data_IF_930076643005
#
_entry.id   IF_930076643005
#
_cell.length_a   1.000
_cell.length_b   1.000
_cell.length_c   1.000
_cell.angle_alpha   90.00
_cell.angle_beta   90.00
_cell.angle_gamma   90.00
#
_symmetry.space_group_name_H-M   'P 1'
#
loop_
_entity.id
_entity.type
_entity.pdbx_description
1 polymer ?
#
# COMPACT_ATOMS: atom_id res chain seq x y z
N UNK A 1 -3.75 -14.37 0.52
CA UNK A 1 -4.34 -14.47 -1.14
C UNK A 1 -3.10 -14.54 -1.66
N UNK A 2 -2.17 -15.55 -2.53
CA UNK A 2 -1.51 -14.92 -3.62
C UNK A 2 -1.71 -14.39 -4.70
N UNK A 3 -1.00 -13.01 -4.94
CA UNK A 3 -1.54 -12.44 -6.14
C UNK A 3 -0.88 -12.77 -7.56
N UNK A 4 -0.26 -13.91 -7.73
CA UNK A 4 0.49 -14.73 -8.37
C UNK A 4 0.12 -15.90 -9.19
N UNK A 5 -1.17 -15.51 -10.32
CA UNK A 5 -0.93 -16.22 -11.58
C UNK A 5 -0.76 -15.72 -12.91
N UNK A 6 0.04 -14.99 -13.04
CA UNK A 6 1.24 -14.27 -14.16
C UNK A 6 0.29 -13.04 -14.57
N UNK A 7 1.57 -12.20 -14.12
CA UNK A 7 1.16 -11.14 -14.87
C UNK A 7 1.68 -10.64 -16.32
N UNK A 8 0.97 -10.86 -17.07
CA UNK A 8 0.86 -11.14 -18.81
C UNK A 8 0.68 -9.79 -19.99
N UNK A 9 0.09 -8.77 -19.56
CA UNK A 9 -0.01 -7.40 -19.68
C UNK A 9 -0.17 -6.25 -19.44
N UNK A 10 -0.27 -5.23 -19.83
CA UNK A 10 -0.05 -3.67 -19.31
C UNK A 10 -1.40 -3.82 -18.68
N UNK A 11 -2.29 -4.08 -19.25
CA UNK A 11 -3.76 -4.12 -18.22
C UNK A 11 -4.04 -4.91 -17.59
N UNK A 12 -3.13 -5.92 -17.23
CA UNK A 12 -2.93 -6.91 -15.97
C UNK A 12 -2.31 -6.06 -15.04
N UNK A 13 -1.23 -5.45 -15.46
CA UNK A 13 -0.14 -4.23 -14.67
C UNK A 13 -0.73 -3.55 -14.09
N UNK A 14 -1.63 -2.73 -14.67
CA UNK A 14 -2.55 -1.37 -14.39
C UNK A 14 -3.40 -1.83 -13.22
N UNK A 15 -3.91 -2.82 -13.33
CA UNK A 15 -4.82 -3.04 -12.34
C UNK A 15 -4.52 -3.72 -10.80
N UNK A 16 -3.21 -4.42 -11.43
CA UNK A 16 -2.35 -4.64 -9.72
C UNK A 16 -1.58 -2.96 -9.13
N UNK A 17 -1.17 -2.19 -9.93
CA UNK A 17 -0.72 -0.84 -9.68
C UNK A 17 -2.19 -0.18 -8.90
N UNK A 18 -3.06 -0.29 -9.37
CA UNK A 18 -4.53 0.25 -9.10
C UNK A 18 -4.79 -0.22 -7.84
N UNK A 19 -4.55 -1.78 -7.57
CA UNK A 19 -4.91 -2.50 -6.32
C UNK A 19 -3.87 -1.65 -4.84
N UNK A 20 -2.70 -1.89 -5.43
CA UNK A 20 -1.15 -0.95 -5.04
C UNK A 20 -1.96 0.19 -4.19
N UNK A 21 -2.35 1.27 -5.19
CA UNK A 21 -3.31 2.45 -5.02
C UNK A 21 -4.18 2.41 -3.88
N UNK A 22 -5.24 1.50 -3.99
CA UNK A 22 -5.84 1.77 -2.90
C UNK A 22 -5.57 0.99 -1.65
N UNK A 23 -4.73 0.30 -1.25
CA UNK A 23 -3.54 -0.09 -0.43
C UNK A 23 -3.54 1.05 0.42
N UNK A 24 -2.74 2.01 -0.29
CA UNK A 24 -2.19 2.91 0.81
C UNK A 24 -2.86 4.37 0.50
N UNK A 25 -4.09 4.21 0.26
CA UNK A 25 -5.09 5.33 0.00
C UNK A 25 -6.14 4.25 1.63
N UNK A 26 -6.01 3.21 2.18
CA UNK A 26 -6.57 2.83 3.29
C UNK A 26 -5.44 3.41 4.34
N UNK A 27 -4.27 2.89 4.03
CA UNK A 27 -3.63 2.92 4.97
C UNK A 27 -3.19 4.33 4.98
N UNK A 28 -3.60 5.13 4.50
CA UNK A 28 -3.28 7.26 4.44
C UNK A 28 -4.63 7.42 5.73
N UNK A 29 -5.69 6.99 4.97
CA UNK A 29 -6.74 7.23 5.56
C UNK A 29 -7.19 6.63 6.77
N UNK A 30 -6.73 5.23 7.48
CA UNK A 30 -6.71 5.11 8.78
C UNK A 30 -5.61 5.78 9.17
N UNK A 31 -4.76 5.64 9.05
CA UNK A 31 -3.64 6.63 9.98
C UNK A 31 -4.02 8.33 10.34
N UNK A 32 -4.64 8.52 9.26
CA UNK A 32 -5.62 9.76 9.94
C UNK A 32 -6.71 9.64 11.05
N UNK A 33 -7.91 9.15 10.57
CA UNK A 33 -8.57 8.71 11.40
C UNK A 33 -7.99 8.72 12.89
N UNK A 34 -6.60 7.58 12.72
CA UNK A 34 -6.70 7.03 13.87
C UNK A 34 -5.90 8.53 15.00
N UNK A 35 -4.98 8.94 14.85
CA UNK A 35 -4.44 10.36 15.52
C UNK A 35 -5.97 11.15 16.07
N UNK A 36 -6.72 11.01 15.26
CA UNK A 36 -8.46 11.85 15.41
C UNK A 36 -8.67 11.29 16.74
N UNK A 37 -9.26 9.66 16.62
CA UNK A 37 -9.50 8.83 17.69
C UNK A 37 -8.97 8.86 18.72
N UNK A 38 -7.61 8.72 18.95
CA UNK A 38 -6.92 8.51 20.04
C UNK A 38 -7.15 8.99 21.50
N UNK A 39 -7.31 8.46 22.34
CA UNK A 39 -7.57 9.62 23.58
C UNK A 39 -6.21 10.11 24.02
N UNK A 40 -6.42 11.35 24.46
CA UNK A 40 -5.12 12.57 25.01
C UNK A 40 -4.38 11.58 25.82
N UNK A 41 -4.33 10.40 26.56
CA UNK A 41 -3.68 10.15 27.62
C UNK A 41 -2.63 8.93 26.77
N UNK A 42 -3.29 8.36 25.67
CA UNK A 42 -2.87 7.28 25.29
C UNK A 42 -1.83 8.49 23.66
N UNK A 43 -2.16 9.74 23.70
CA UNK A 43 -1.54 10.01 22.75
C UNK A 43 0.18 11.01 23.05
N UNK A 44 1.33 10.61 22.55
CA UNK A 44 2.48 10.77 22.20
C UNK A 44 3.08 11.52 20.93
N UNK A 45 4.46 12.01 21.04
CA UNK A 45 4.90 12.17 20.19
C UNK A 45 5.28 11.36 19.08
N UNK A 46 6.15 10.51 19.58
CA UNK A 46 5.96 8.96 18.93
C UNK A 46 4.78 8.73 17.98
N UNK A 47 3.67 8.11 18.64
CA UNK A 47 2.57 7.74 17.56
C UNK A 47 2.24 9.09 16.75
N UNK A 48 1.88 10.13 17.16
CA UNK A 48 1.80 11.28 16.21
C UNK A 48 2.83 11.77 14.88
N UNK A 49 4.35 10.99 14.92
CA UNK A 49 5.59 11.04 14.23
C UNK A 49 4.95 9.80 13.54
N UNK A 50 4.78 8.56 13.45
CA UNK A 50 4.68 7.86 13.00
C UNK A 50 3.09 7.67 11.81
N UNK A 51 2.14 7.89 12.69
CA UNK A 51 0.92 8.28 11.89
C UNK A 51 1.09 9.15 10.96
N UNK A 52 2.25 10.22 11.23
CA UNK A 52 1.99 11.45 10.13
C UNK A 52 3.09 10.78 8.84
N UNK A 53 4.15 10.32 9.03
CA UNK A 53 4.58 9.45 8.27
C UNK A 53 4.32 8.52 7.27
N UNK A 54 3.56 7.81 7.95
CA UNK A 54 2.75 6.57 7.20
C UNK A 54 2.03 7.37 6.22
N UNK A 55 0.90 8.47 6.82
CA UNK A 55 0.39 9.16 5.87
C UNK A 55 1.31 10.13 4.59
N UNK A 56 1.98 10.12 4.55
CA UNK A 56 3.17 11.28 4.01
C UNK A 56 3.58 10.08 2.62
N UNK A 57 4.09 9.48 3.12
CA UNK A 57 4.36 7.96 2.70
C UNK A 57 3.58 7.06 1.80
N UNK A 58 2.63 7.18 2.38
CA UNK A 58 1.32 6.42 1.73
C UNK A 58 0.85 7.08 0.47
N UNK A 59 0.76 8.84 1.04
CA UNK A 59 0.54 9.57 -0.34
C UNK A 59 1.82 9.85 -1.30
N UNK A 60 2.62 9.93 -1.12
CA UNK A 60 3.70 10.01 -2.06
C UNK A 60 4.13 8.69 -2.73
N UNK A 61 3.41 7.29 -2.63
CA UNK A 61 3.90 6.43 -2.73
C UNK A 61 2.06 5.65 -3.94
N UNK A 62 1.66 6.52 -4.13
CA UNK A 62 0.16 6.32 -4.88
C UNK A 62 0.59 7.44 -5.80
N UNK A 63 1.03 8.21 -5.75
CA UNK A 63 1.12 9.39 -6.99
C UNK A 63 2.33 9.23 -7.71
N UNK A 64 3.43 8.05 -7.00
CA UNK A 64 4.66 7.30 -7.75
C UNK A 64 3.78 6.23 -8.51
N UNK A 65 2.77 5.55 -8.37
CA UNK A 65 1.70 4.16 -8.57
C UNK A 65 0.83 4.84 -9.92
N UNK A 66 0.53 5.98 -9.57
CA UNK A 66 -0.68 6.79 -10.79
C UNK A 66 0.32 7.21 -11.56
N UNK A 67 1.64 7.49 -11.21
CA UNK A 67 2.77 8.11 -12.56
C UNK A 67 3.11 7.09 -13.56
N UNK A 68 3.28 5.62 -12.71
CA UNK A 68 3.30 4.40 -13.59
C UNK A 68 2.20 3.92 -14.00
N UNK A 69 1.13 3.87 -13.86
CA UNK A 69 -0.47 3.50 -14.23
C UNK A 69 -0.56 4.69 -15.45
N UNK A 70 -0.85 5.63 -15.78
CA UNK A 70 -0.52 6.63 -16.60
C UNK A 70 0.39 7.08 -17.72
N UNK A 71 1.51 5.61 -17.48
CA UNK A 71 1.99 5.52 -18.95
C UNK A 71 2.11 4.27 -19.83
N UNK A 72 0.83 3.06 -18.92
CA UNK A 72 0.74 2.12 -19.27
C UNK A 72 -0.26 1.99 -20.51
N UNK A 73 0.49 1.64 -21.51
CA UNK A 73 -0.33 1.31 -22.87
C UNK A 73 -1.53 0.50 -22.68
N UNK A 74 -2.64 0.81 -22.24
CA UNK A 74 -3.72 0.05 -21.63
C UNK A 74 -5.01 0.05 -22.61
N UNK A 75 -5.92 -0.81 -23.37
CA UNK A 75 -7.27 -0.60 -23.75
C UNK A 75 -8.27 -0.17 -22.80
N UNK A 76 -9.05 0.70 -23.60
CA UNK A 76 -10.22 1.47 -22.79
C UNK A 76 -10.61 0.71 -21.67
N UNK A 77 -11.34 -0.82 -21.98
CA UNK A 77 -11.98 -2.10 -21.04
C UNK A 77 -10.80 -1.79 -19.60
N UNK A 78 -9.79 -2.08 -19.96
CA UNK A 78 -8.84 -2.26 -18.67
C UNK A 78 -8.36 -0.30 -17.88
N UNK A 79 -8.47 0.54 -18.55
CA UNK A 79 -8.58 1.48 -17.93
C UNK A 79 -9.97 1.93 -17.13
N UNK A 80 -10.81 1.48 -17.06
CA UNK A 80 -11.46 1.14 -15.55
C UNK A 80 -11.05 1.34 -14.27
N UNK A 81 -11.05 2.59 -13.76
CA UNK A 81 -10.46 2.45 -12.49
C UNK A 81 -11.50 1.24 -11.49
N UNK A 82 -10.56 0.37 -10.92
CA UNK A 82 -11.38 -0.16 -10.11
C UNK A 82 -10.98 0.12 -8.83
N UNK A 83 -10.23 1.33 -8.41
CA UNK A 83 -10.13 2.03 -7.02
C UNK A 83 -11.64 1.85 -6.22
N UNK A 84 -12.55 2.77 -6.80
CA UNK A 84 -13.64 2.40 -5.80
C UNK A 84 -14.42 1.45 -5.54
N UNK A 85 -14.07 0.43 -6.43
CA UNK A 85 -14.80 -1.39 -5.97
C UNK A 85 -13.67 -1.70 -4.64
N UNK A 86 -12.83 -1.02 -5.09
CA UNK A 86 -11.67 -2.35 -4.11
C UNK A 86 -11.65 -1.47 -2.78
N UNK A 87 -11.70 -0.26 -2.63
CA UNK A 87 -12.24 1.05 -1.55
C UNK A 87 -13.00 0.04 -0.65
N UNK A 88 -14.31 -0.67 -1.49
CA UNK A 88 -15.57 -0.55 -0.61
C UNK A 88 -15.16 -1.72 0.04
N UNK A 89 -14.39 -2.65 -0.38
CA UNK A 89 -13.66 -4.18 -0.08
C UNK A 89 -13.05 -3.68 1.42
N UNK A 90 -12.00 -2.58 1.39
CA UNK A 90 -11.01 -2.80 2.64
C UNK A 90 -11.81 -1.11 3.53
N UNK A 91 -13.14 -0.59 3.13
CA UNK A 91 -13.64 0.24 4.27
C UNK A 91 -14.60 -0.29 4.85
N UNK A 92 -14.76 -1.74 4.81
CA UNK A 92 -15.49 -2.78 5.68
C UNK A 92 -14.82 -3.10 6.78
N UNK A 93 -13.45 -3.36 7.06
CA UNK A 93 -12.96 -3.51 8.21
C UNK A 93 -13.03 -2.45 9.10
N UNK A 94 -13.31 -2.09 10.02
CA UNK A 94 -13.44 -1.02 10.91
C UNK A 94 -12.16 -1.27 12.17
N UNK A 95 -12.00 0.07 12.56
CA UNK A 95 -10.74 -0.17 13.71
C UNK A 95 -11.53 -0.92 14.61
N UNK A 96 -12.61 -1.42 15.14
CA UNK A 96 -13.13 -2.43 15.87
C UNK A 96 -12.90 -3.55 15.58
N UNK A 97 -12.57 -3.68 14.79
CA UNK A 97 -12.15 -5.04 14.16
C UNK A 97 -10.64 -5.67 14.83
N UNK A 98 -10.10 -4.33 14.95
CA UNK A 98 -8.32 -4.99 16.06
C UNK A 98 -8.38 -4.31 17.32
N UNK A 99 -7.34 -5.41 17.78
CA UNK A 99 -7.14 -4.96 19.13
C UNK A 99 -6.41 -3.48 19.74
N UNK A 100 -5.97 -2.96 18.58
CA UNK A 100 -6.02 -1.34 18.61
C UNK A 100 -5.39 -1.00 17.68
N UNK A 101 -5.42 0.48 17.66
CA UNK A 101 -5.18 1.45 16.74
C UNK A 101 -3.51 1.15 15.80
N UNK A 102 -2.58 1.03 16.98
CA UNK A 102 -1.53 0.21 16.33
C UNK A 102 -1.50 -1.01 15.62
N UNK A 103 -2.50 -2.04 15.85
CA UNK A 103 -2.46 -3.18 15.71
C UNK A 103 -2.81 -2.86 13.76
N UNK A 104 -3.85 -2.16 13.69
CA UNK A 104 -4.56 -1.73 12.35
C UNK A 104 -3.82 -1.38 11.93
N UNK A 105 -2.52 -0.42 11.98
CA UNK A 105 -1.36 0.54 11.07
C UNK A 105 -0.46 -0.52 10.99
N UNK A 106 -0.07 -1.56 11.85
CA UNK A 106 0.59 -3.07 11.51
C UNK A 106 0.31 -3.18 10.57
N UNK A 107 -0.77 -3.99 10.84
CA UNK A 107 -1.88 -4.68 9.65
C UNK A 107 -1.69 -3.77 8.36
N UNK A 108 -2.09 -2.91 8.26
CA UNK A 108 -1.65 -2.18 6.90
C UNK A 108 -0.45 -2.19 6.35
N UNK A 109 0.61 -1.71 6.82
CA UNK A 109 1.62 -1.64 6.28
C UNK A 109 2.44 -3.09 5.77
N UNK A 110 2.21 -3.98 6.53
CA UNK A 110 2.72 -5.68 6.50
C UNK A 110 1.75 -6.40 5.33
N UNK A 111 0.21 -5.65 5.00
CA UNK A 111 -0.37 -5.96 3.98
C UNK A 111 0.25 -5.65 2.25
N UNK A 112 0.26 -4.37 2.52
CA UNK A 112 1.18 -3.15 1.56
C UNK A 112 2.35 -4.46 1.14
N UNK A 113 3.39 -4.12 2.24
CA UNK A 113 5.18 -4.82 1.90
C UNK A 113 4.75 -6.59 1.29
N UNK A 114 3.49 -7.35 1.78
CA UNK A 114 3.53 -8.53 1.14
C UNK A 114 2.73 -8.19 -0.40
N UNK A 115 2.14 -7.22 0.02
CA UNK A 115 1.86 -7.01 -1.70
C UNK A 115 2.50 -6.58 -2.74
N UNK A 116 3.28 -5.74 -2.19
CA UNK A 116 4.28 -5.22 -3.40
C UNK A 116 5.52 -6.35 -3.55
N UNK A 117 5.87 -6.98 -2.54
CA UNK A 117 6.38 -8.68 -2.49
C UNK A 117 6.40 -9.74 -3.55
N UNK A 118 5.12 -9.49 -3.90
CA UNK A 118 3.85 -10.38 -4.94
C UNK A 118 4.21 -9.91 -6.11
N UNK A 119 4.08 -8.76 -6.12
CA UNK A 119 3.66 -8.12 -7.18
C UNK A 119 5.26 -7.96 -8.12
N UNK A 120 6.58 -7.60 -7.50
CA UNK A 120 7.82 -7.77 -7.67
C UNK A 120 7.91 -9.13 -8.19
N UNK A 121 7.68 -9.73 -7.41
CA UNK A 121 8.15 -11.41 -7.68
C UNK A 121 7.29 -11.88 -8.95
N UNK A 122 6.17 -11.57 -9.38
CA UNK A 122 4.87 -11.62 -10.58
C UNK A 122 5.49 -11.03 -11.90
N UNK A 123 6.12 -10.10 -11.63
CA UNK A 123 6.57 -8.89 -12.87
C UNK A 123 8.18 -9.47 -13.17
N UNK A 124 8.76 -10.05 -12.11
CA UNK A 124 10.40 -10.44 -12.38
C UNK A 124 10.14 -11.72 -13.37
N UNK A 125 8.71 -12.60 -12.47
CA UNK A 125 8.41 -14.08 -13.55
C UNK A 125 7.74 -14.12 -14.88
N UNK A 126 7.80 -12.52 -15.14
CA UNK A 126 6.87 -12.71 -16.48
C UNK A 126 8.39 -12.39 -17.52
N UNK A 127 7.26 -13.25 -18.57
CA UNK A 127 8.06 -13.19 -19.63
C UNK A 127 7.35 -11.94 -20.80
N UNK A 128 6.47 -11.44 -20.00
CA UNK A 128 5.83 -10.20 -21.43
C UNK A 128 7.21 -9.18 -21.26
N UNK A 129 6.75 -8.22 -22.57
CA UNK A 129 7.48 -7.30 -22.66
C UNK A 129 6.16 -5.81 -22.43
N UNK A 130 6.02 -5.20 -21.05
CA UNK A 130 5.01 -4.36 -20.74
C UNK A 130 5.93 -2.54 -21.54
N UNK A 131 4.63 -2.03 -21.85
CA UNK A 131 4.92 -0.39 -22.03
C UNK A 131 5.94 0.52 -21.64
N UNK A 132 6.29 0.03 -20.65
CA UNK A 132 7.38 0.48 -19.24
C UNK A 132 8.57 -0.06 -19.30
N UNK A 133 9.79 1.02 -19.08
CA UNK A 133 11.14 0.25 -18.66
C UNK A 133 10.59 -0.32 -17.11
N UNK A 134 11.19 -2.21 -17.50
CA UNK A 134 10.54 -3.08 -16.37
C UNK A 134 11.87 -2.72 -15.31
N UNK A 135 13.31 -2.46 -15.27
CA UNK A 135 14.32 -1.75 -14.49
C UNK A 135 13.87 -0.74 -13.54
N UNK A 136 13.15 -0.08 -14.29
CA UNK A 136 12.69 1.70 -13.60
C UNK A 136 11.30 1.06 -12.50
N UNK A 137 10.30 0.47 -12.93
CA UNK A 137 9.03 -0.04 -12.62
C UNK A 137 9.80 -1.17 -11.52
N UNK A 138 10.60 -1.60 -11.33
CA UNK A 138 10.83 -2.87 -10.37
C UNK A 138 11.64 -2.09 -9.49
N UNK A 139 12.49 -1.10 -9.73
CA UNK A 139 13.11 0.23 -9.05
C UNK A 139 12.05 0.52 -7.96
N UNK A 140 11.35 1.42 -8.65
CA UNK A 140 10.03 2.49 -8.07
C UNK A 140 9.13 1.37 -7.05
N UNK A 141 9.19 0.19 -7.21
CA UNK A 141 8.33 -0.93 -6.26
C UNK A 141 9.43 -1.39 -5.27
N UNK A 142 10.58 -1.50 -5.48
CA UNK A 142 10.98 -1.97 -4.59
C UNK A 142 11.43 -1.21 -3.41
N UNK A 143 12.16 0.88 -3.68
CA UNK A 143 11.67 1.40 -2.83
C UNK A 143 10.67 1.76 -2.15
N UNK A 144 9.11 1.71 -2.70
CA UNK A 144 8.14 1.14 -2.02
C UNK A 144 8.07 -0.23 -0.90
N UNK A 145 8.17 -1.05 -1.78
CA UNK A 145 8.33 -2.37 -0.74
C UNK A 145 9.40 -2.25 0.66
N UNK A 146 10.55 -1.60 0.54
CA UNK A 146 11.52 -1.84 1.43
C UNK A 146 10.64 -0.33 2.83
N UNK A 147 10.01 1.00 1.90
CA UNK A 147 9.34 2.19 2.83
C UNK A 147 8.13 1.47 3.55
N UNK A 148 6.95 0.49 3.28
CA UNK A 148 6.41 -0.30 3.71
C UNK A 148 7.15 -1.57 4.95
N UNK A 149 8.12 -1.95 4.31
CA UNK A 149 8.98 -2.75 5.23
C UNK A 149 9.62 -1.68 6.80
N UNK A 150 9.96 -0.79 6.80
CA UNK A 150 10.51 0.38 7.54
C UNK A 150 9.17 0.94 8.37
N UNK A 151 8.36 0.85 7.93
CA UNK A 151 6.87 1.13 8.45
C UNK A 151 6.48 0.43 9.42
N UNK A 152 6.43 -0.75 8.56
CA UNK A 152 6.00 -2.16 9.67
C UNK A 152 6.74 -2.50 10.96
N UNK A 153 8.22 -2.23 11.38
CA UNK A 153 9.50 -2.48 11.90
C UNK A 153 8.93 -1.77 12.73
N UNK A 154 8.77 0.06 12.50
CA UNK A 154 8.61 0.81 13.31
C UNK A 154 7.43 1.24 13.95
N UNK A 155 6.26 0.65 13.37
CA UNK A 155 5.34 0.21 14.85
C UNK A 155 5.66 -0.73 15.48
N UNK A 156 6.03 -1.95 15.15
CA UNK A 156 6.45 -3.40 16.04
C UNK A 156 6.86 -2.72 16.84
N UNK A 157 7.96 -1.98 17.00
CA UNK A 157 9.01 -1.62 17.78
C UNK A 157 8.61 -0.61 18.67
N UNK A 158 7.29 0.40 18.38
CA UNK A 158 6.63 1.13 19.13
C UNK A 158 5.84 -0.08 20.10
N UNK A 159 4.88 -1.09 19.58
CA UNK A 159 4.51 -1.74 20.22
C UNK A 159 4.96 -2.51 21.68
N UNK A 160 6.58 -3.18 21.14
CA UNK A 160 7.08 -3.82 22.02
C UNK A 160 7.54 -2.60 23.28
N UNK A 161 7.62 -1.48 22.92
CA UNK A 161 8.29 -0.58 23.55
C UNK A 161 7.28 0.00 24.59
N UNK A 162 6.26 -0.24 24.97
CA UNK A 162 4.94 0.18 25.50
C UNK A 162 3.90 -0.94 26.39
N UNK A 163 4.72 -2.17 26.17
CA UNK A 163 4.55 -3.36 26.88
C UNK A 163 5.52 -4.01 28.37
#
# INVERSE_FOLDING_TARGET
>A
MSVASQVDSDGQLARLLQIGIVLEEVVEARAYEHYQRLPDDERDERIEELLREAREESADHRERLKAIVDRLDIDEDAAIDITPLVREQYAQTGPEDFDGILYDQLNGEETAYKFYDDLIEAIERSETSFSIDRESLLSTLRDIRETEAEGAEAVAELMESRT
#
